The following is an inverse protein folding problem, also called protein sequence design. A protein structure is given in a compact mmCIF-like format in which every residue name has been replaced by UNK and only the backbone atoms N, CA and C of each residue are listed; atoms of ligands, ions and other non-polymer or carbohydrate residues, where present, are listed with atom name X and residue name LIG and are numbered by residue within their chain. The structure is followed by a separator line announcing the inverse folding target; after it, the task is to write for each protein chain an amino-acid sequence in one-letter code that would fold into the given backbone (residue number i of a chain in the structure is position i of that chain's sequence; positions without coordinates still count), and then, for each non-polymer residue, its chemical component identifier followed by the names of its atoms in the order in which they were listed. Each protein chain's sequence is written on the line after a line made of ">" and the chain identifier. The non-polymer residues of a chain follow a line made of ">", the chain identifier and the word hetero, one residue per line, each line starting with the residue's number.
data_IF_209766867162
#
_entry.id   IF_209766867162
#
_cell.length_a   1.000
_cell.length_b   1.000
_cell.length_c   1.000
_cell.angle_alpha   90.00
_cell.angle_beta   90.00
_cell.angle_gamma   90.00
#
_symmetry.space_group_name_H-M   'P 1'
#
loop_
_entity.id
_entity.type
_entity.pdbx_description
1 polymer ?
#
# COMPACT_ATOMS: atom_id res chain seq x y z
N UNK A 1 -16.61 4.53 -1.92
CA UNK A 1 -16.06 5.10 -0.50
C UNK A 1 -15.60 3.83 0.26
N UNK A 2 -14.24 3.19 0.28
CA UNK A 2 -14.33 1.75 1.42
C UNK A 2 -13.38 2.15 2.80
N UNK A 3 -13.91 2.07 4.05
CA UNK A 3 -13.26 2.44 5.26
C UNK A 3 -12.69 1.29 5.62
N UNK A 4 -11.27 0.99 5.97
CA UNK A 4 -11.09 -0.26 6.78
C UNK A 4 -10.18 0.98 8.73
N UNK A 5 -10.71 -0.24 9.07
CA UNK A 5 -10.86 0.17 10.61
C UNK A 5 -9.63 -1.01 11.21
N UNK A 6 -8.28 -0.69 11.67
CA UNK A 6 -7.38 -1.88 12.44
C UNK A 6 -6.97 -1.57 13.77
N UNK A 7 -6.70 -2.57 14.19
CA UNK A 7 -6.77 -2.65 15.80
C UNK A 7 -5.15 -1.50 16.04
N UNK A 8 -4.21 -1.60 15.04
CA UNK A 8 -3.02 -0.86 15.46
C UNK A 8 -2.55 -0.32 13.92
N UNK A 9 -1.40 0.71 14.40
CA UNK A 9 -0.75 1.11 13.34
C UNK A 9 -0.10 0.03 12.27
N UNK A 10 0.06 -1.16 13.05
CA UNK A 10 1.24 -2.17 12.21
C UNK A 10 0.48 -2.97 11.35
N UNK A 11 -1.07 -2.94 12.10
CA UNK A 11 -1.64 -3.97 11.19
C UNK A 11 -2.60 -3.07 9.53
N UNK A 12 -2.55 -1.80 10.10
CA UNK A 12 -3.43 -0.81 9.22
C UNK A 12 -1.95 -0.71 8.16
N UNK A 13 -0.66 -0.82 8.57
CA UNK A 13 0.57 -0.90 7.62
C UNK A 13 0.39 -2.22 6.47
N UNK A 14 0.69 -3.47 7.35
CA UNK A 14 0.31 -4.39 6.60
C UNK A 14 -1.04 -4.86 5.92
N UNK A 15 -1.84 -3.91 5.97
CA UNK A 15 -3.29 -4.28 5.55
C UNK A 15 -3.27 -3.35 4.08
N UNK A 16 -2.17 -2.19 4.53
CA UNK A 16 -2.11 -0.82 2.99
C UNK A 16 -0.95 -1.31 2.38
N UNK A 17 -0.18 -1.97 2.50
CA UNK A 17 1.14 -2.77 1.91
C UNK A 17 0.22 -3.68 0.85
N UNK A 18 -0.52 -4.39 1.42
CA UNK A 18 -1.58 -5.60 0.60
C UNK A 18 -2.11 -5.01 -0.15
N UNK A 19 -2.99 -3.82 -0.50
CA UNK A 19 -3.89 -3.00 -1.18
C UNK A 19 -3.08 -2.50 -2.13
N UNK A 20 -1.99 -2.03 -1.59
CA UNK A 20 -1.21 -1.48 -2.51
C UNK A 20 -0.61 -2.03 -4.10
N UNK A 21 0.19 -3.40 -3.17
CA UNK A 21 0.89 -4.44 -3.81
C UNK A 21 -0.44 -4.88 -4.66
N UNK A 22 -1.54 -5.13 -4.46
CA UNK A 22 -2.52 -6.01 -5.33
C UNK A 22 -3.26 -4.81 -6.62
N UNK A 23 -3.14 -3.83 -6.10
CA UNK A 23 -3.05 -2.70 -7.09
C UNK A 23 -2.31 -2.47 -8.35
N UNK A 24 -0.93 -2.25 -7.79
CA UNK A 24 0.56 -2.38 -8.55
C UNK A 24 0.17 -3.32 -9.27
N UNK A 25 0.04 -4.80 -8.99
CA UNK A 25 0.32 -5.69 -9.54
C UNK A 25 -0.84 -6.24 -10.66
N UNK A 26 -2.01 -5.66 -10.76
CA UNK A 26 -3.01 -5.63 -11.54
C UNK A 26 -2.88 -4.44 -12.33
N UNK A 27 -2.35 -3.64 -12.31
CA UNK A 27 -1.92 -2.61 -13.35
C UNK A 27 -0.48 -3.02 -13.71
N UNK A 28 0.78 -3.89 -13.37
CA UNK A 28 1.50 -4.05 -13.64
C UNK A 28 0.97 -5.17 -15.03
N UNK A 29 0.23 -6.44 -14.83
CA UNK A 29 -0.49 -7.39 -15.64
C UNK A 29 -1.27 -6.73 -16.61
N UNK A 30 -1.77 -5.51 -16.59
CA UNK A 30 -2.52 -5.36 -17.75
C UNK A 30 -1.90 -4.49 -18.43
N UNK A 31 -1.41 -3.65 -18.12
CA UNK A 31 -0.43 -2.39 -18.80
C UNK A 31 0.90 -2.27 -18.96
N UNK A 32 1.66 -3.47 -18.31
CA UNK A 32 2.80 -3.49 -18.37
C UNK A 32 3.70 -2.22 -17.46
N UNK A 33 3.11 -1.59 -16.87
CA UNK A 33 3.91 -0.46 -15.88
C UNK A 33 2.47 -0.34 -14.56
N UNK A 34 3.34 0.26 -13.55
CA UNK A 34 2.79 1.10 -12.98
C UNK A 34 3.01 2.32 -12.65
N UNK A 35 2.03 3.41 -12.39
CA UNK A 35 3.09 4.74 -11.92
C UNK A 35 2.14 4.97 -10.43
N UNK A 36 3.27 5.50 -9.72
CA UNK A 36 2.16 5.50 -8.06
C UNK A 36 2.69 6.62 -7.37
N UNK A 37 1.50 7.69 -7.37
CA UNK A 37 1.48 9.01 -6.33
C UNK A 37 1.75 8.56 -4.90
N UNK A 38 2.73 9.02 -4.26
CA UNK A 38 2.82 8.36 -2.50
C UNK A 38 2.76 10.26 -2.67
N UNK A 39 2.05 10.48 -0.97
CA UNK A 39 2.00 11.33 -0.01
C UNK A 39 2.89 11.06 0.86
N UNK A 40 3.80 12.25 1.27
CA UNK A 40 5.01 12.47 2.09
C UNK A 40 4.06 12.12 3.58
N UNK A 41 5.29 12.91 4.78
CA UNK A 41 4.89 12.42 5.97
C UNK A 41 5.50 11.49 6.50
N UNK A 42 5.20 10.90 7.90
CA UNK A 42 5.49 9.70 8.36
C UNK A 42 5.00 8.60 8.71
N UNK A 43 3.56 8.81 8.55
CA UNK A 43 2.86 7.31 8.66
C UNK A 43 2.46 6.53 7.64
N UNK A 44 2.83 6.76 6.33
CA UNK A 44 3.45 5.70 5.22
C UNK A 44 4.81 4.69 5.15
N UNK A 45 5.66 5.17 5.97
CA UNK A 45 6.60 4.87 6.29
C UNK A 45 6.76 3.32 6.79
N UNK A 46 5.54 2.96 7.53
CA UNK A 46 5.37 1.37 7.74
C UNK A 46 4.74 0.54 6.69
N UNK A 47 4.30 1.13 6.18
CA UNK A 47 3.35 0.79 4.46
C UNK A 47 4.69 0.21 3.59
N UNK A 48 5.82 1.05 3.88
CA UNK A 48 6.64 0.49 2.91
C UNK A 48 7.50 0.07 2.95
N UNK A 49 7.84 -0.31 4.39
CA UNK A 49 8.46 -1.04 4.89
C UNK A 49 8.24 -2.32 5.17
N UNK A 50 6.91 -2.61 4.89
CA UNK A 50 5.93 -3.60 4.92
C UNK A 50 6.12 -4.07 3.38
N UNK A 51 6.17 -3.02 2.41
CA UNK A 51 6.50 -3.34 0.85
C UNK A 51 7.48 -3.86 0.47
N UNK A 52 8.04 -3.82 1.17
CA UNK A 52 10.26 -4.07 1.11
C UNK A 52 10.99 -5.00 1.21
N UNK A 53 9.40 -5.92 2.05
CA UNK A 53 9.73 -7.45 2.00
C UNK A 53 9.72 -8.65 1.16
#
# INVERSE_FOLDING_TARGET
>A
MRLHVDADPAAAATRGAGILADAITRAVQERGLARVAISGGSSPWGLFAELAR
#
